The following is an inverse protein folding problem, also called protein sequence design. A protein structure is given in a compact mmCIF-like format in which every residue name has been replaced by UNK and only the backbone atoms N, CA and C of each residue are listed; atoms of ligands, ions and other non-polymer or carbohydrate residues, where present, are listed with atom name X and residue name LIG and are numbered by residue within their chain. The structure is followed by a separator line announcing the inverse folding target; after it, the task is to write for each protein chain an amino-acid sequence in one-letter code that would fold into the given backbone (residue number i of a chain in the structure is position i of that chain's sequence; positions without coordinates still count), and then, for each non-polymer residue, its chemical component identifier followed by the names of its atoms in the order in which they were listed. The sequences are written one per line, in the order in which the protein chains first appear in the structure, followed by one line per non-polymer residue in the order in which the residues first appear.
data_IF_567762506109
#
_entry.id   IF_567762506109
#
_cell.length_a   1.000
_cell.length_b   1.000
_cell.length_c   1.000
_cell.angle_alpha   90.00
_cell.angle_beta   90.00
_cell.angle_gamma   90.00
#
_symmetry.space_group_name_H-M   'P 1'
#
loop_
_entity.id
_entity.type
_entity.pdbx_description
1 polymer ?
#
# COMPACT_ATOMS: atom_id res chain seq x y z
N UNK A 1 35.93 12.17 -11.15
CA UNK A 1 36.15 10.94 -10.75
C UNK A 1 36.55 10.39 -12.31
N UNK A 2 37.58 9.79 -12.03
CA UNK A 2 37.41 8.69 -13.04
C UNK A 2 37.33 7.35 -13.31
N UNK A 3 36.81 7.16 -14.61
CA UNK A 3 35.68 6.00 -14.57
C UNK A 3 36.27 4.85 -14.04
N UNK A 4 37.87 4.92 -13.71
CA UNK A 4 38.72 3.86 -13.26
C UNK A 4 38.41 3.85 -11.32
N UNK A 5 38.59 4.98 -11.07
CA UNK A 5 38.05 5.30 -9.74
C UNK A 5 36.78 4.78 -9.14
N UNK A 6 35.65 5.21 -10.17
CA UNK A 6 34.04 4.98 -10.01
C UNK A 6 34.19 2.72 -9.90
N UNK A 7 34.78 2.29 -10.88
CA UNK A 7 34.44 0.94 -11.04
C UNK A 7 35.58 0.34 -9.32
N UNK A 8 36.28 0.92 -8.81
CA UNK A 8 37.18 0.59 -7.71
C UNK A 8 36.20 0.85 -6.66
N UNK A 9 35.84 2.10 -6.72
CA UNK A 9 34.72 1.92 -5.30
C UNK A 9 33.22 1.23 -5.52
N UNK A 10 33.07 0.70 -6.74
CA UNK A 10 31.72 -0.13 -6.61
C UNK A 10 32.16 -1.28 -6.71
N UNK A 11 33.58 -2.14 -6.91
CA UNK A 11 33.97 -2.92 -6.81
C UNK A 11 34.34 -3.53 -5.16
N UNK A 12 34.60 -2.21 -4.53
CA UNK A 12 35.39 -2.60 -2.78
C UNK A 12 34.23 -2.14 -2.08
N UNK A 13 33.47 -1.25 -1.98
CA UNK A 13 31.97 -1.44 -1.79
C UNK A 13 31.61 -2.44 -1.80
N UNK A 14 30.81 -2.72 -3.18
CA UNK A 14 30.08 -4.14 -3.25
C UNK A 14 30.71 -5.24 -2.58
N UNK A 15 31.70 -5.68 -2.84
CA UNK A 15 32.83 -6.98 -2.16
C UNK A 15 32.65 -6.59 -0.66
N UNK A 16 32.65 -5.01 -0.36
CA UNK A 16 32.59 -4.97 1.52
C UNK A 16 30.98 -5.40 1.62
N UNK A 17 29.93 -4.70 1.69
CA UNK A 17 28.63 -4.97 1.35
C UNK A 17 28.41 -6.74 1.59
N UNK A 18 29.00 -7.08 0.21
CA UNK A 18 28.41 -8.42 -0.14
C UNK A 18 29.29 -9.19 1.13
N UNK A 19 30.43 -9.11 1.75
CA UNK A 19 31.35 -10.02 2.76
C UNK A 19 30.29 -9.45 3.93
N UNK A 20 30.00 -8.79 4.25
CA UNK A 20 28.63 -8.55 5.47
C UNK A 20 27.94 -9.16 5.51
N UNK A 21 27.20 -8.87 4.62
CA UNK A 21 25.45 -9.71 4.33
C UNK A 21 25.96 -11.46 4.15
N UNK A 22 27.05 -11.70 3.34
CA UNK A 22 27.40 -13.38 3.87
C UNK A 22 27.64 -13.67 5.14
N UNK A 23 28.79 -12.82 5.71
CA UNK A 23 28.96 -12.63 7.20
C UNK A 23 27.57 -12.82 8.35
N UNK A 24 26.92 -12.02 8.22
CA UNK A 24 25.19 -12.17 8.65
C UNK A 24 24.08 -12.94 8.32
N UNK A 25 24.70 -13.44 7.38
CA UNK A 25 24.07 -15.00 6.49
C UNK A 25 24.68 -15.89 7.54
N UNK A 26 25.47 -16.59 7.73
CA UNK A 26 26.08 -17.29 8.32
C UNK A 26 26.26 -17.12 10.03
N UNK A 27 25.50 -15.62 10.46
CA UNK A 27 25.68 -15.84 12.15
C UNK A 27 24.51 -15.73 12.48
N UNK A 28 23.43 -16.44 11.43
CA UNK A 28 22.11 -16.93 11.52
C UNK A 28 21.58 -18.18 12.35
N UNK A 29 20.94 -18.22 13.38
CA UNK A 29 20.08 -19.24 13.57
C UNK A 29 20.05 -20.78 12.59
N UNK A 30 20.44 -21.71 12.80
CA UNK A 30 20.25 -22.88 11.86
C UNK A 30 18.79 -23.21 12.20
N UNK A 31 18.33 -23.42 10.43
CA UNK A 31 16.59 -24.20 10.50
C UNK A 31 15.80 -24.81 11.39
N UNK A 32 14.85 -24.33 11.67
CA UNK A 32 14.03 -25.25 12.40
C UNK A 32 14.15 -25.32 14.18
N UNK A 33 15.17 -24.19 14.76
CA UNK A 33 15.38 -23.60 15.71
C UNK A 33 13.89 -23.20 16.43
N UNK A 34 14.05 -23.61 17.91
CA UNK A 34 12.61 -23.12 18.28
C UNK A 34 12.44 -21.43 19.00
N UNK A 35 13.33 -21.46 18.71
CA UNK A 35 13.43 -19.64 19.60
C UNK A 35 14.48 -19.21 18.64
N UNK A 36 13.91 -17.53 18.75
CA UNK A 36 14.61 -16.82 17.96
C UNK A 36 14.57 -15.25 18.71
N UNK A 37 15.72 -14.68 19.11
CA UNK A 37 15.33 -13.41 20.12
C UNK A 37 14.28 -12.49 19.84
N UNK A 38 14.63 -11.99 18.47
CA UNK A 38 13.93 -11.18 18.09
C UNK A 38 12.02 -11.67 18.01
N UNK A 39 12.00 -12.73 17.15
CA UNK A 39 10.90 -13.48 16.95
C UNK A 39 9.71 -13.80 18.11
N UNK A 40 10.63 -14.23 19.58
CA UNK A 40 9.96 -14.48 21.05
C UNK A 40 9.54 -13.04 21.18
N UNK A 41 10.28 -12.23 21.20
CA UNK A 41 10.14 -10.52 21.99
C UNK A 41 9.00 -10.38 20.86
N UNK A 42 8.85 -10.18 19.12
CA UNK A 42 8.28 -9.34 18.64
C UNK A 42 6.86 -10.36 18.98
N UNK A 43 6.36 -11.69 18.83
CA UNK A 43 5.25 -12.55 19.47
C UNK A 43 4.52 -12.04 20.84
N UNK A 44 5.44 -11.44 22.06
CA UNK A 44 5.45 -11.27 23.12
C UNK A 44 4.79 -10.04 22.96
N UNK A 45 5.60 -9.23 22.34
CA UNK A 45 4.87 -7.66 22.17
C UNK A 45 3.19 -7.38 21.51
N UNK A 46 2.98 -8.41 20.55
CA UNK A 46 2.09 -8.54 19.87
C UNK A 46 0.88 -9.28 21.03
N UNK A 47 1.43 -10.20 21.76
CA UNK A 47 0.18 -10.88 22.39
C UNK A 47 -0.08 -9.62 23.43
N UNK A 48 1.05 -9.00 24.41
CA UNK A 48 0.52 -7.73 25.36
C UNK A 48 -0.01 -6.67 24.87
N UNK A 49 0.10 -6.68 23.70
CA UNK A 49 -0.98 -5.32 22.89
C UNK A 49 -2.25 -5.61 22.58
N UNK A 50 -2.37 -7.26 22.60
CA UNK A 50 -3.76 -7.77 22.52
C UNK A 50 -4.32 -7.37 20.51
N UNK A 51 -2.69 -7.89 19.82
CA UNK A 51 -3.02 -8.05 18.66
C UNK A 51 -2.51 -9.32 18.48
N UNK A 52 -3.65 -10.36 17.66
CA UNK A 52 -3.47 -11.63 17.17
C UNK A 52 -2.51 -11.74 15.90
N UNK A 53 -2.90 -10.83 14.99
CA UNK A 53 -1.99 -11.02 13.90
C UNK A 53 -0.70 -10.28 14.18
N UNK A 54 0.67 -11.07 14.25
CA UNK A 54 1.64 -10.98 14.91
C UNK A 54 2.34 -9.44 13.93
N UNK A 55 2.23 -10.22 12.66
CA UNK A 55 3.00 -9.15 11.77
C UNK A 55 1.98 -7.90 11.54
N UNK A 56 0.98 -7.74 11.46
CA UNK A 56 0.36 -6.30 12.00
C UNK A 56 1.11 -5.96 13.16
N UNK A 57 1.09 -6.29 14.06
CA UNK A 57 1.78 -5.79 15.05
C UNK A 57 3.25 -5.40 15.14
N UNK A 58 3.90 -5.69 14.28
CA UNK A 58 5.51 -6.12 14.25
C UNK A 58 5.03 -4.47 12.89
N UNK A 59 4.19 -4.29 12.07
CA UNK A 59 4.31 -3.32 10.97
C UNK A 59 3.64 -2.24 11.59
N UNK A 60 2.54 -2.20 12.57
CA UNK A 60 1.80 -1.01 12.75
C UNK A 60 1.93 -0.60 14.30
N UNK A 61 2.75 -1.14 14.99
CA UNK A 61 3.08 -0.66 16.36
C UNK A 61 4.81 -0.71 17.01
N UNK A 62 5.46 -2.14 16.70
CA UNK A 62 6.83 -2.04 16.83
C UNK A 62 7.76 -1.75 15.91
N UNK A 63 7.42 -1.64 14.17
CA UNK A 63 8.30 -0.83 13.44
C UNK A 63 6.90 -0.40 12.11
N UNK A 64 6.56 0.62 12.86
CA UNK A 64 5.42 1.76 12.62
C UNK A 64 6.24 2.87 11.55
N UNK A 65 7.38 3.10 11.62
CA UNK A 65 8.66 3.89 10.84
C UNK A 65 8.39 3.11 9.59
N UNK A 66 8.86 2.10 9.80
CA UNK A 66 8.75 0.88 7.84
C UNK A 66 7.37 1.10 7.37
N UNK A 67 6.57 0.86 8.04
CA UNK A 67 5.29 1.52 7.15
C UNK A 67 5.06 2.52 6.93
N UNK A 68 5.23 3.83 7.74
CA UNK A 68 5.33 5.42 7.13
C UNK A 68 6.10 5.44 5.91
N UNK A 69 7.43 4.65 5.93
CA UNK A 69 8.49 4.97 4.92
C UNK A 69 7.85 4.11 3.74
N UNK A 70 7.29 2.98 3.98
CA UNK A 70 6.41 2.23 2.71
C UNK A 70 5.56 3.21 2.25
N UNK A 71 4.62 3.42 3.11
CA UNK A 71 3.43 4.60 2.92
C UNK A 71 4.00 5.99 1.81
N UNK A 72 4.97 6.19 2.29
CA UNK A 72 5.21 7.63 1.97
C UNK A 72 6.00 7.08 0.20
N UNK A 73 6.59 6.40 0.08
CA UNK A 73 7.26 5.84 -1.21
C UNK A 73 6.05 5.27 -2.47
N UNK A 74 5.13 4.59 -2.00
CA UNK A 74 3.79 4.82 -3.22
C UNK A 74 3.28 6.01 -2.67
N UNK A 75 2.78 6.70 -1.86
CA UNK A 75 2.58 8.62 -2.63
C UNK A 75 3.61 8.96 -2.95
N UNK A 76 4.41 8.86 -2.88
CA UNK A 76 5.95 9.67 -3.82
C UNK A 76 5.14 9.63 -5.26
N UNK A 77 5.27 7.98 -4.94
CA UNK A 77 5.73 7.68 -6.11
C UNK A 77 4.42 7.78 -7.54
N UNK A 78 3.02 7.67 -6.62
CA UNK A 78 1.78 8.27 -7.82
C UNK A 78 1.49 9.62 -7.70
N UNK A 79 1.72 10.48 -6.62
CA UNK A 79 2.30 11.68 -7.00
C UNK A 79 3.41 12.33 -8.28
N UNK A 80 4.54 11.62 -8.13
CA UNK A 80 5.76 11.58 -9.52
C UNK A 80 4.65 11.32 -10.35
N UNK A 81 3.73 10.16 -10.72
CA UNK A 81 3.15 9.51 -12.16
C UNK A 81 2.33 10.22 -12.45
N UNK A 82 1.12 11.34 -11.67
CA UNK A 82 0.26 12.18 -11.65
C UNK A 82 0.89 13.44 -12.02
N UNK A 83 1.85 13.90 -11.93
CA UNK A 83 2.95 14.76 -12.28
C UNK A 83 3.40 14.89 -13.84
N UNK A 84 4.05 13.55 -13.75
CA UNK A 84 4.60 12.89 -15.04
C UNK A 84 3.74 12.73 -16.49
N UNK A 85 2.34 12.30 -16.02
CA UNK A 85 1.58 11.96 -16.70
C UNK A 85 0.39 13.03 -16.78
N UNK A 86 0.47 14.12 -16.62
CA UNK A 86 -0.25 15.14 -16.51
C UNK A 86 -0.68 15.61 -17.91
N UNK A 87 -1.51 16.06 -17.99
CA UNK A 87 -1.90 16.06 -19.73
C UNK A 87 -0.63 16.91 -20.39
N UNK A 88 -0.04 16.93 -21.60
CA UNK A 88 0.75 18.20 -21.67
C UNK A 88 0.06 19.10 -22.84
N UNK A 89 0.54 20.20 -23.35
CA UNK A 89 -0.24 21.45 -24.07
C UNK A 89 -0.67 20.99 -25.45
N UNK A 90 0.27 19.74 -25.97
CA UNK A 90 0.11 19.17 -27.40
C UNK A 90 -0.85 18.01 -27.55
N UNK A 91 -1.41 17.77 -26.31
CA UNK A 91 -2.08 16.34 -26.37
C UNK A 91 -3.55 16.79 -25.86
N UNK A 92 -4.33 15.78 -27.14
CA UNK A 92 -5.90 16.40 -26.94
C UNK A 92 -6.15 14.70 -26.31
N UNK A 93 -7.52 15.64 -25.55
CA UNK A 93 -8.36 14.17 -25.04
C UNK A 93 -9.57 13.75 -26.24
N UNK A 94 -9.13 12.92 -26.63
CA UNK A 94 -10.29 12.33 -27.53
C UNK A 94 -11.23 10.54 -26.74
N UNK A 95 -12.72 10.99 -26.89
CA UNK A 95 -13.14 10.11 -26.32
C UNK A 95 -13.21 8.37 -26.69
N UNK A 96 -12.61 7.70 -25.69
CA UNK A 96 -12.42 5.82 -25.84
C UNK A 96 -13.79 5.73 -26.90
N UNK A 97 -13.59 4.87 -27.60
CA UNK A 97 -14.32 3.67 -28.49
C UNK A 97 -15.16 3.25 -27.58
N UNK A 98 -16.43 2.66 -27.55
CA UNK A 98 -16.86 1.70 -26.95
C UNK A 98 -15.89 0.31 -26.91
N UNK A 99 -15.31 -0.30 -26.30
CA UNK A 99 -14.90 -1.87 -25.96
C UNK A 99 -15.97 -2.89 -26.36
N UNK A 100 -16.22 -3.91 -27.04
CA UNK A 100 -17.45 -4.72 -27.09
C UNK A 100 -16.81 -5.94 -26.05
N UNK A 101 -17.30 -5.81 -24.88
CA UNK A 101 -16.60 -7.16 -23.90
C UNK A 101 -17.81 -8.44 -24.00
N UNK A 102 -17.37 -9.60 -24.26
CA UNK A 102 -17.87 -10.82 -24.60
C UNK A 102 -19.47 -10.63 -23.30
N UNK A 103 -20.44 -11.19 -23.17
CA UNK A 103 -21.97 -10.98 -22.33
C UNK A 103 -21.01 -11.72 -21.20
N UNK A 104 -20.34 -13.65 -21.41
CA UNK A 104 -19.88 -14.04 -20.24
C UNK A 104 -19.50 -13.55 -19.42
N UNK A 105 -17.78 -13.17 -19.92
CA UNK A 105 -17.07 -12.05 -19.41
C UNK A 105 -17.43 -10.62 -18.73
N UNK A 106 -18.09 -10.19 -19.19
CA UNK A 106 -19.27 -8.77 -18.72
C UNK A 106 -20.13 -9.40 -17.33
N UNK A 107 -20.68 -10.83 -17.39
CA UNK A 107 -21.45 -11.16 -16.25
C UNK A 107 -20.56 -11.70 -14.99
N UNK A 108 -19.80 -12.32 -15.12
CA UNK A 108 -18.85 -12.78 -14.47
C UNK A 108 -17.87 -11.35 -13.67
N UNK A 109 -17.50 -10.49 -14.61
CA UNK A 109 -16.57 -9.98 -13.76
C UNK A 109 -18.13 -8.80 -12.92
N UNK A 110 -19.04 -8.16 -13.21
CA UNK A 110 -20.47 -7.94 -12.11
C UNK A 110 -19.99 -8.84 -11.33
N UNK A 111 -20.52 -9.91 -10.99
CA UNK A 111 -20.74 -11.00 -10.24
C UNK A 111 -19.15 -10.99 -8.80
N UNK A 112 -18.23 -10.74 -9.77
CA UNK A 112 -16.44 -10.64 -8.55
C UNK A 112 -16.25 -9.57 -8.33
N UNK A 113 -16.95 -8.36 -8.66
CA UNK A 113 -16.34 -6.58 -8.44
C UNK A 113 -16.78 -6.67 -7.10
N UNK A 114 -18.56 -6.90 -6.95
CA UNK A 114 -18.37 -6.40 -5.02
C UNK A 114 -17.80 -7.37 -4.36
N UNK A 115 -17.96 -9.11 -4.51
CA UNK A 115 -17.33 -9.91 -4.04
C UNK A 115 -15.41 -9.51 -3.72
N UNK A 116 -15.14 -9.31 -4.38
CA UNK A 116 -13.31 -8.96 -3.98
C UNK A 116 -13.56 -7.59 -3.28
N UNK A 117 -14.50 -6.53 -3.61
CA UNK A 117 -14.35 -5.53 -3.01
C UNK A 117 -14.46 -5.73 -1.40
N UNK A 118 -15.65 -6.25 -1.54
CA UNK A 118 -16.23 -6.76 0.05
C UNK A 118 -14.94 -7.63 0.85
N UNK A 119 -14.42 -8.34 0.02
CA UNK A 119 -13.06 -9.17 0.26
C UNK A 119 -11.60 -8.07 0.94
N UNK A 120 -11.57 -7.17 0.46
CA UNK A 120 -10.54 -6.21 0.25
C UNK A 120 -11.23 -5.12 1.85
N UNK A 121 -12.38 -4.92 1.98
CA UNK A 121 -12.38 -4.33 3.06
C UNK A 121 -12.17 -5.68 4.42
N UNK A 122 -13.13 -6.17 4.13
CA UNK A 122 -12.81 -7.78 5.07
C UNK A 122 -11.47 -7.93 5.74
N UNK A 123 -10.30 -7.54 4.57
CA UNK A 123 -9.02 -7.48 4.92
C UNK A 123 -8.65 -6.19 5.45
N UNK A 124 -9.37 -5.50 4.88
CA UNK A 124 -8.51 -4.29 6.02
C UNK A 124 -9.23 -4.49 7.15
N UNK A 125 -10.21 -4.26 7.58
CA UNK A 125 -10.82 -4.24 9.10
C UNK A 125 -10.57 -5.30 10.06
N UNK A 126 -9.93 -6.47 9.35
CA UNK A 126 -9.55 -7.75 10.29
C UNK A 126 -8.02 -7.77 10.56
N UNK A 127 -7.55 -6.74 9.95
CA UNK A 127 -5.41 -6.56 9.58
C UNK A 127 -5.02 -7.27 10.80
N UNK A 128 -5.35 -6.48 12.49
CA UNK A 128 -5.25 -7.00 13.40
C UNK A 128 -5.20 -8.43 13.87
N UNK A 129 -6.46 -8.72 13.55
CA UNK A 129 -6.99 -10.21 13.66
C UNK A 129 -6.08 -11.37 13.01
N UNK A 130 -6.35 -10.80 11.80
CA UNK A 130 -6.04 -12.17 10.67
C UNK A 130 -4.80 -11.97 9.67
N UNK A 131 -4.26 -12.71 8.81
CA UNK A 131 -3.16 -12.43 7.94
C UNK A 131 -3.89 -11.76 6.88
N UNK A 132 -2.85 -10.69 6.28
CA UNK A 132 -3.50 -9.78 5.44
C UNK A 132 -2.83 -8.47 6.08
N UNK A 133 -3.54 -7.23 5.59
CA UNK A 133 -3.33 -6.10 6.47
C UNK A 133 -4.42 -5.21 5.31
N UNK A 134 -4.01 -3.70 5.60
CA UNK A 134 -4.30 -2.39 5.05
C UNK A 134 -3.43 -2.55 3.93
N UNK A 135 -2.67 -2.80 3.19
CA UNK A 135 -2.13 -3.13 1.97
C UNK A 135 -2.37 -3.86 1.04
N UNK A 136 -2.65 -5.05 1.52
CA UNK A 136 -3.27 -6.66 0.59
C UNK A 136 -4.86 -6.13 0.68
N UNK A 137 -5.49 -5.91 1.73
CA UNK A 137 -6.79 -5.48 1.47
C UNK A 137 -7.29 -4.38 0.58
N UNK A 138 -6.19 -2.91 0.36
CA UNK A 138 -6.57 -1.95 -0.39
C UNK A 138 -6.35 -2.34 -1.75
N UNK A 139 -4.82 -2.60 -2.29
CA UNK A 139 -4.70 -3.56 -3.17
C UNK A 139 -5.99 -4.23 -4.28
N UNK A 140 -6.43 -5.16 -3.25
CA UNK A 140 -7.60 -6.15 -3.90
C UNK A 140 -8.93 -5.09 -3.61
N UNK A 141 -9.45 -4.29 -3.06
CA UNK A 141 -10.26 -3.26 -3.39
C UNK A 141 -10.21 -2.68 -4.37
N UNK A 142 -8.76 -1.99 -5.03
CA UNK A 142 -8.77 -1.08 -6.54
C UNK A 142 -8.62 -1.95 -7.47
N UNK A 143 -8.30 -3.63 -7.43
CA UNK A 143 -8.06 -3.96 -8.25
C UNK A 143 -9.88 -4.63 -8.60
N UNK A 144 -10.91 -4.62 -7.69
CA UNK A 144 -12.06 -4.76 -7.58
C UNK A 144 -12.75 -3.44 -8.61
N UNK A 145 -12.10 -2.32 -8.39
CA UNK A 145 -12.54 -1.13 -9.27
C UNK A 145 -12.54 -1.49 -10.59
N UNK A 146 -11.12 -2.31 -10.51
CA UNK A 146 -10.07 -1.86 -12.21
C UNK A 146 -10.88 -2.74 -12.84
N UNK A 147 -11.42 -4.08 -12.08
CA UNK A 147 -11.98 -5.22 -13.09
C UNK A 147 -13.12 -4.53 -13.70
N UNK A 148 -14.01 -3.38 -13.73
CA UNK A 148 -14.95 -2.87 -14.60
C UNK A 148 -14.28 -2.41 -15.89
N UNK A 149 -13.04 -2.00 -15.53
CA UNK A 149 -12.45 -1.96 -17.35
C UNK A 149 -11.95 -3.42 -17.78
N UNK A 150 -12.13 -4.60 -17.33
CA UNK A 150 -11.71 -5.53 -18.10
C UNK A 150 -13.47 -5.82 -18.87
N UNK A 151 -14.36 -5.50 -17.73
CA UNK A 151 -14.88 -6.89 -17.53
C UNK A 151 -16.37 -5.87 -18.14
N UNK A 152 -16.18 -4.41 -18.61
CA UNK A 152 -17.65 -4.07 -19.05
C UNK A 152 -16.82 -2.69 -19.83
N UNK A 153 -16.34 -1.66 -19.51
CA UNK A 153 -16.22 -0.41 -20.72
C UNK A 153 -15.15 0.44 -19.81
N UNK A 154 -14.71 1.08 -20.11
CA UNK A 154 -14.23 2.07 -19.86
C UNK A 154 -14.91 3.22 -19.32
N UNK A 155 -15.99 3.80 -20.23
CA UNK A 155 -16.79 4.90 -19.18
C UNK A 155 -17.64 4.05 -18.13
N UNK A 156 -17.73 2.59 -17.98
CA UNK A 156 -17.96 2.92 -17.06
C UNK A 156 -17.78 2.87 -15.34
N UNK A 157 -16.11 2.29 -15.83
CA UNK A 157 -15.32 2.34 -14.69
C UNK A 157 -15.01 3.94 -14.40
N UNK A 158 -15.28 4.61 -15.33
CA UNK A 158 -15.22 6.57 -15.05
C UNK A 158 -16.34 6.60 -14.52
N UNK A 159 -17.15 6.27 -14.38
CA UNK A 159 -18.51 6.92 -13.64
C UNK A 159 -18.45 6.54 -12.17
N UNK A 160 -17.09 5.30 -12.02
CA UNK A 160 -17.47 4.84 -10.51
C UNK A 160 -15.93 5.15 -9.91
N UNK A 161 -15.13 5.99 -10.80
CA UNK A 161 -14.07 5.99 -10.40
C UNK A 161 -13.91 8.08 -10.51
N UNK A 162 -13.95 9.12 -9.79
CA UNK A 162 -14.08 10.04 -9.48
C UNK A 162 -12.64 10.32 -9.28
N UNK A 163 -12.17 10.72 -9.88
CA UNK A 163 -10.40 10.48 -9.49
C UNK A 163 -9.53 11.61 -8.10
N UNK A 164 -10.56 12.24 -8.56
CA UNK A 164 -10.53 14.00 -7.38
C UNK A 164 -10.57 13.60 -6.19
N UNK A 165 -11.84 12.16 -5.85
CA UNK A 165 -12.15 11.52 -4.82
C UNK A 165 -10.91 10.88 -4.20
N UNK A 166 -10.54 10.15 -5.25
CA UNK A 166 -8.98 9.22 -4.54
C UNK A 166 -7.83 9.82 -4.40
N UNK A 167 -7.64 11.28 -4.95
CA UNK A 167 -6.69 11.83 -5.07
C UNK A 167 -6.58 12.51 -3.52
N UNK A 168 -7.96 12.42 -2.99
CA UNK A 168 -8.10 13.65 -1.44
C UNK A 168 -8.12 12.39 -0.79
N UNK A 169 -8.31 11.34 -1.11
CA UNK A 169 -8.35 9.97 -0.31
C UNK A 169 -7.31 9.62 0.05
N UNK A 170 -6.28 9.68 -0.67
CA UNK A 170 -4.86 9.17 -1.23
C UNK A 170 -4.40 10.26 0.31
N UNK A 171 -4.43 11.54 0.14
CA UNK A 171 -3.63 12.31 0.85
C UNK A 171 -4.12 12.32 1.97
N UNK A 172 -5.38 12.45 2.53
CA UNK A 172 -6.09 12.49 3.71
C UNK A 172 -5.80 11.34 4.55
N UNK A 173 -5.24 10.16 3.86
CA UNK A 173 -4.94 8.79 4.11
C UNK A 173 -3.54 8.83 5.06
N UNK A 174 -2.75 9.45 3.74
CA UNK A 174 -1.09 9.58 4.49
C UNK A 174 -1.09 10.75 5.81
N UNK A 175 -1.85 11.99 5.72
CA UNK A 175 -2.05 12.50 6.95
C UNK A 175 -2.33 11.81 7.81
N UNK A 176 -3.71 11.34 7.58
CA UNK A 176 -3.97 10.40 9.01
C UNK A 176 -3.08 9.76 9.94
N UNK A 177 -2.23 8.86 9.21
CA UNK A 177 -1.03 8.40 9.60
C UNK A 177 0.17 8.73 10.44
N UNK A 178 0.33 10.50 9.61
CA UNK A 178 0.97 11.42 10.54
C UNK A 178 0.38 11.87 11.83
N UNK A 179 -0.73 12.51 11.32
CA UNK A 179 -1.34 13.10 12.58
C UNK A 179 -1.64 11.87 13.80
N UNK A 180 -2.21 10.88 13.39
CA UNK A 180 -2.07 9.63 14.91
C UNK A 180 -1.20 9.60 15.27
N UNK A 181 0.20 9.78 14.32
CA UNK A 181 1.82 9.46 15.31
C UNK A 181 2.06 11.02 16.09
N UNK A 182 2.19 12.19 15.64
CA UNK A 182 1.93 13.50 16.36
C UNK A 182 0.93 13.54 17.67
N UNK A 183 -0.19 12.83 17.64
CA UNK A 183 -1.29 12.69 18.97
C UNK A 183 -0.36 12.38 19.77
N UNK A 184 0.17 10.76 19.33
CA UNK A 184 1.29 10.15 20.75
C UNK A 184 2.37 11.14 21.39
N UNK A 185 3.01 11.86 20.21
CA UNK A 185 3.82 13.06 21.07
C UNK A 185 3.04 13.99 21.58
N UNK A 186 1.91 14.49 21.46
CA UNK A 186 1.19 15.72 22.17
C UNK A 186 0.57 14.46 23.15
N UNK A 187 0.29 13.77 23.65
CA UNK A 187 0.08 13.11 24.86
C UNK A 187 1.46 12.65 25.70
N UNK A 188 2.22 13.06 25.47
CA UNK A 188 3.98 12.77 25.91
C UNK A 188 4.32 11.45 25.74
N UNK A 189 4.23 10.88 24.62
CA UNK A 189 4.64 9.41 24.60
C UNK A 189 5.42 9.54 23.09
N UNK A 190 6.29 9.00 22.74
CA UNK A 190 6.55 8.98 21.27
C UNK A 190 5.86 8.81 20.26
N UNK A 191 6.62 8.98 19.65
CA UNK A 191 5.61 9.08 17.55
C UNK A 191 5.35 7.96 17.33
N UNK A 192 4.31 7.50 16.93
CA UNK A 192 3.25 6.25 16.14
C UNK A 192 3.58 4.97 18.06
N UNK A 193 3.95 5.12 19.13
CA UNK A 193 3.94 4.84 19.80
C UNK A 193 2.30 4.37 20.13
N UNK A 194 2.11 2.80 20.39
CA UNK A 194 0.55 2.30 20.67
C UNK A 194 0.02 2.21 22.22
N UNK A 195 0.06 3.29 22.59
CA UNK A 195 -0.37 3.90 23.74
C UNK A 195 -1.46 5.13 24.34
N UNK A 196 -2.01 5.62 22.49
CA UNK A 196 -3.01 6.83 22.49
C UNK A 196 -4.53 5.97 23.02
N UNK A 197 -4.74 4.70 22.64
CA UNK A 197 -5.71 4.00 23.05
C UNK A 197 -5.81 2.45 23.63
N UNK A 198 -6.86 2.07 24.79
CA UNK A 198 -6.39 1.13 24.90
C UNK A 198 -6.23 -0.37 24.01
N UNK A 199 -5.81 -1.29 24.31
CA UNK A 199 -5.52 -2.51 23.77
C UNK A 199 -6.96 -3.07 23.49
N UNK A 200 -8.07 -3.29 23.87
CA UNK A 200 -9.22 -3.82 23.66
C UNK A 200 -9.55 -5.02 24.24
N UNK A 201 -10.58 -6.04 23.72
CA UNK A 201 -10.44 -7.17 23.79
C UNK A 201 -9.65 -8.21 23.15
N UNK A 202 -8.46 -9.06 23.05
CA UNK A 202 -8.21 -10.09 22.36
C UNK A 202 -9.10 -10.57 21.96
N UNK A 203 -8.82 -10.48 20.48
CA UNK A 203 -9.37 -11.06 19.12
C UNK A 203 -10.69 -10.74 18.95
N UNK A 204 -10.61 -9.58 19.26
CA UNK A 204 -11.79 -8.58 18.65
C UNK A 204 -11.94 -7.68 17.75
N UNK A 205 -12.45 -6.92 17.01
CA UNK A 205 -11.99 -5.93 16.21
C UNK A 205 -11.66 -4.64 16.76
N UNK A 206 -12.11 -4.57 18.12
CA UNK A 206 -11.66 -3.32 18.83
C UNK A 206 -9.97 -3.61 19.66
N UNK A 207 -9.65 -4.60 19.24
CA UNK A 207 -8.39 -5.47 19.77
C UNK A 207 -7.13 -4.63 19.24
N UNK A 208 -5.89 -4.31 19.82
CA UNK A 208 -4.93 -3.72 19.25
C UNK A 208 -4.39 -2.21 19.46
N UNK A 209 -5.23 -1.63 20.12
CA UNK A 209 -4.83 -0.21 20.22
C UNK A 209 -4.87 0.56 18.69
N UNK A 210 -3.96 1.10 18.51
CA UNK A 210 -3.71 1.78 17.02
C UNK A 210 -3.69 1.21 16.08
N UNK A 211 -2.80 -0.11 16.16
CA UNK A 211 -2.87 -0.94 15.07
C UNK A 211 -4.22 -1.13 14.12
N UNK A 212 -5.43 -0.93 14.27
CA UNK A 212 -6.68 -1.04 13.31
C UNK A 212 -6.67 0.29 12.52
N UNK A 213 -6.43 1.40 13.26
CA UNK A 213 -6.36 2.83 12.86
C UNK A 213 -5.37 2.91 11.72
N UNK A 214 -4.13 2.57 11.89
CA UNK A 214 -3.02 2.56 11.37
C UNK A 214 -3.13 1.87 10.00
N UNK A 215 -3.64 0.41 10.08
CA UNK A 215 -4.11 -0.36 9.08
C UNK A 215 -5.02 0.15 8.28
N UNK A 216 -5.84 0.29 8.41
CA UNK A 216 -7.12 1.31 8.07
C UNK A 216 -6.66 2.72 7.49
N UNK A 217 -5.86 3.10 7.81
CA UNK A 217 -5.33 4.45 6.88
C UNK A 217 -4.31 4.10 5.93
N UNK A 218 -3.54 3.41 5.81
CA UNK A 218 -2.68 2.33 4.91
C UNK A 218 -3.77 1.39 3.84
N UNK A 219 -4.25 0.85 4.39
CA UNK A 219 -5.85 0.09 3.46
C UNK A 219 -6.17 1.56 2.56
N UNK A 220 -6.88 2.62 3.20
CA UNK A 220 -7.48 3.52 2.00
C UNK A 220 -6.09 4.40 1.19
N UNK A 221 -4.83 4.57 1.72
CA UNK A 221 -4.30 5.15 0.83
C UNK A 221 -3.80 4.08 -0.37
N UNK A 222 -3.57 2.64 -0.22
CA UNK A 222 -2.85 1.93 -1.06
C UNK A 222 -4.22 2.12 -1.84
N UNK A 223 -5.63 1.79 -1.46
CA UNK A 223 -6.27 1.62 -2.50
C UNK A 223 -6.73 3.02 -3.11
N UNK A 224 -6.50 4.31 -2.66
CA UNK A 224 -6.53 5.26 -3.69
C UNK A 224 -5.53 5.55 -4.71
N UNK A 225 -4.29 4.88 -3.82
CA UNK A 225 -2.91 5.31 -4.79
C UNK A 225 -3.27 4.01 -6.29
N UNK A 226 -3.57 3.13 -5.51
CA UNK A 226 -3.55 2.43 -7.18
C UNK A 226 -4.50 2.52 -7.98
N UNK A 227 -5.74 2.85 -7.79
CA UNK A 227 -6.34 3.32 -8.40
C UNK A 227 -6.35 4.23 -9.12
N UNK A 228 -5.35 5.91 -8.55
CA UNK A 228 -4.99 6.76 -9.21
C UNK A 228 -3.71 6.61 -10.26
N UNK A 229 -2.82 5.61 -9.87
CA UNK A 229 -1.89 5.26 -10.02
C UNK A 229 -2.55 4.81 -11.84
N UNK A 230 -3.05 3.58 -12.30
CA UNK A 230 -4.42 2.61 -12.71
C UNK A 230 -4.82 3.69 -13.54
N UNK A 231 -5.59 4.69 -12.95
CA UNK A 231 -6.22 5.82 -13.95
C UNK A 231 -5.34 6.78 -14.58
N UNK A 232 -3.90 7.45 -14.59
CA UNK A 232 -3.23 8.08 -14.61
C UNK A 232 -2.65 7.22 -16.29
N UNK A 233 -2.24 5.95 -15.72
CA UNK A 233 -1.46 5.20 -17.11
C UNK A 233 -3.03 4.80 -18.19
N UNK A 234 -3.92 4.27 -17.97
CA UNK A 234 -5.09 4.39 -18.45
C UNK A 234 -5.48 5.58 -19.31
N UNK A 235 -5.46 6.32 -19.05
CA UNK A 235 -5.95 7.82 -19.84
C UNK A 235 -4.80 8.40 -20.78
N UNK A 236 -3.93 8.03 -20.06
CA UNK A 236 -2.46 8.01 -21.46
C UNK A 236 -2.86 6.82 -22.15
N UNK A 237 -2.76 5.82 -21.78
CA UNK A 237 -2.99 4.96 -23.36
C UNK A 237 -4.21 4.70 -23.99
N UNK A 238 -5.32 5.30 -23.28
CA UNK A 238 -6.43 4.97 -24.04
C UNK A 238 -6.58 6.52 -24.31
N UNK A 239 -7.07 7.67 -24.05
CA UNK A 239 -7.68 8.59 -23.78
C UNK A 239 -7.20 10.43 -25.04
N UNK A 240 -5.10 9.60 -24.80
CA UNK A 240 -4.78 10.76 -24.89
C UNK A 240 -3.77 10.64 -26.73
N UNK A 241 -4.20 11.29 -27.67
CA UNK A 241 -3.87 11.09 -29.23
C UNK A 241 -2.70 12.52 -28.98
N UNK A 242 -1.23 12.17 -29.63
CA UNK A 242 -0.30 13.10 -29.76
C UNK A 242 -1.38 13.76 -31.43
N UNK A 243 -0.48 15.18 -31.12
CA UNK A 243 -0.86 16.04 -32.60
C UNK A 243 0.29 15.46 -33.60
N UNK A 244 -0.17 14.28 -34.27
CA UNK A 244 0.92 14.02 -35.64
C UNK A 244 0.41 15.67 -36.47
N UNK A 245 1.99 16.21 -36.48
CA UNK A 245 2.05 17.26 -37.09
C UNK A 245 1.77 16.85 -38.17
N UNK A 246 0.76 18.19 -38.94
CA UNK A 246 0.89 18.00 -40.38
C UNK A 246 1.82 18.68 -41.41
#
# INVERSE_FOLDING_TARGET
MSRRLRLWLLAVGGAGLGTLLVAACLDLPAFGRRGHPYGERAVRASLTRHTANVISSVNFDQRAYDTLGEMSILFAAVLGCVVLLRQARDEHRAAPLPAEVARPVRRYALLVVPVALVTGLYVIAHGQLSPGGGFQGGVVAATALHLLYLGADYRALERVRPIGVFEVTDSLAACSFVVLGLAGVLAGTAFLANTLLPYGTFNTLSSGGLVPLLNAAIGMEVASAVVVLLARFLDQAVEIEEENGS
#
